data_IF_892086644026
#
_entry.id   IF_892086644026
#
_cell.length_a   1.000
_cell.length_b   1.000
_cell.length_c   1.000
_cell.angle_alpha   90.00
_cell.angle_beta   90.00
_cell.angle_gamma   90.00
#
_symmetry.space_group_name_H-M   'P 1'
#
loop_
_entity.id
_entity.type
_entity.pdbx_description
1 polymer ?
#
# COMPACT_ATOMS: atom_id res chain seq x y z
N UNK A 1 15.04 -1.48 -5.79
CA UNK A 1 13.80 -1.77 -5.15
C UNK A 1 13.64 -1.43 -3.88
N UNK A 2 14.31 -1.65 -3.04
CA UNK A 2 14.10 -1.09 -1.39
C UNK A 2 13.75 0.27 -1.33
N UNK A 3 15.68 1.04 -2.03
CA UNK A 3 16.09 2.38 -2.44
C UNK A 3 15.09 3.36 -3.43
N UNK A 4 14.71 2.46 -4.34
CA UNK A 4 13.26 3.06 -4.95
C UNK A 4 11.82 3.30 -3.98
N UNK A 5 11.97 2.67 -3.35
CA UNK A 5 10.72 3.23 -2.51
C UNK A 5 10.84 4.07 -1.48
N UNK A 6 11.76 3.82 -1.05
CA UNK A 6 12.61 4.93 0.22
C UNK A 6 12.72 6.18 -0.64
N UNK A 7 13.27 6.68 -1.68
CA UNK A 7 13.39 7.82 -2.42
C UNK A 7 12.22 8.32 -2.41
N UNK A 8 11.06 7.47 -3.07
CA UNK A 8 9.96 8.04 -3.27
C UNK A 8 8.60 8.43 -1.94
N UNK A 9 8.92 7.80 -0.45
CA UNK A 9 8.50 7.65 0.67
C UNK A 9 8.35 9.21 1.38
N UNK A 10 7.56 9.80 1.59
CA UNK A 10 8.35 10.47 2.82
C UNK A 10 8.26 9.44 4.33
N UNK A 11 9.90 9.64 4.87
CA UNK A 11 10.29 8.90 5.69
C UNK A 11 9.90 9.28 7.08
N UNK A 12 9.57 10.50 7.25
CA UNK A 12 9.29 11.10 8.93
C UNK A 12 8.21 10.25 8.80
N UNK A 13 7.74 9.62 10.16
CA UNK A 13 6.22 9.45 10.45
C UNK A 13 5.88 9.46 11.65
N UNK A 14 6.35 11.08 12.23
CA UNK A 14 6.20 11.89 13.53
C UNK A 14 6.04 10.80 14.68
N UNK A 15 6.81 9.49 14.33
CA UNK A 15 6.72 8.35 15.92
C UNK A 15 7.97 7.93 16.13
N UNK A 16 9.07 9.15 15.95
CA UNK A 16 10.16 9.10 16.60
C UNK A 16 11.63 7.87 15.86
N UNK A 17 10.39 6.86 15.11
CA UNK A 17 11.20 5.80 13.76
C UNK A 17 11.09 5.67 12.76
N UNK A 18 12.21 4.83 12.48
CA UNK A 18 12.58 5.62 10.52
C UNK A 18 11.70 4.38 9.87
N UNK A 19 11.16 4.57 9.03
CA UNK A 19 9.87 4.49 8.22
C UNK A 19 11.04 3.15 7.22
N UNK A 20 11.40 2.05 7.37
CA UNK A 20 12.11 1.42 6.60
C UNK A 20 11.61 0.19 6.55
N UNK A 21 11.21 0.84 5.05
CA UNK A 21 10.33 -0.84 4.08
C UNK A 21 10.41 -1.71 4.21
N UNK A 22 9.61 -3.23 4.65
CA UNK A 22 10.44 -4.31 4.59
C UNK A 22 10.02 -4.82 3.27
N UNK A 23 10.96 -5.07 2.08
CA UNK A 23 10.77 -5.40 0.84
C UNK A 23 11.19 -7.06 0.93
N UNK A 24 10.54 -7.82 0.63
CA UNK A 24 10.39 -9.46 -0.14
C UNK A 24 10.38 -9.83 -1.06
N UNK A 25 11.37 -10.67 -2.17
CA UNK A 25 10.95 -10.82 -3.52
C UNK A 25 10.89 -12.17 -3.66
N UNK A 26 9.98 -13.01 -4.44
CA UNK A 26 10.30 -14.16 -4.34
C UNK A 26 10.70 -14.28 -5.96
N UNK A 27 11.59 -14.78 -6.21
CA UNK A 27 12.29 -14.77 -7.49
C UNK A 27 12.09 -15.89 -8.35
N UNK A 28 11.37 -16.82 -7.74
CA UNK A 28 10.77 -18.12 -8.99
C UNK A 28 9.54 -17.61 -9.83
N UNK A 29 8.95 -16.75 -8.66
CA UNK A 29 7.59 -16.20 -9.33
C UNK A 29 7.50 -14.89 -9.39
N UNK A 30 8.05 -14.15 -8.96
CA UNK A 30 8.06 -12.87 -8.92
C UNK A 30 7.07 -11.91 -8.57
N UNK A 31 6.81 -12.62 -7.05
CA UNK A 31 5.59 -12.01 -6.40
C UNK A 31 6.93 -11.21 -5.25
N UNK A 32 6.33 -9.81 -5.09
CA UNK A 32 6.68 -8.79 -4.08
C UNK A 32 6.00 -8.55 -3.09
N UNK A 33 6.70 -8.59 -2.03
CA UNK A 33 5.60 -7.68 -0.74
C UNK A 33 6.35 -6.84 -0.49
N UNK A 34 5.37 -5.62 -0.11
CA UNK A 34 6.45 -4.33 0.93
C UNK A 34 5.19 -4.41 1.71
N UNK A 35 5.99 -4.12 3.26
CA UNK A 35 5.48 -3.88 4.24
C UNK A 35 5.89 -2.61 4.88
N UNK A 36 5.51 -1.57 5.65
CA UNK A 36 6.02 -0.24 5.85
C UNK A 36 4.77 0.29 6.71
N UNK A 37 5.21 0.69 7.74
CA UNK A 37 4.21 1.73 8.89
C UNK A 37 3.52 3.11 8.12
N UNK A 38 2.27 2.87 8.38
CA UNK A 38 1.67 3.99 7.76
C UNK A 38 1.71 5.40 8.59
N UNK A 39 1.72 6.54 8.19
CA UNK A 39 2.02 7.80 8.58
C UNK A 39 0.99 8.31 9.14
N UNK A 40 0.94 8.72 10.84
CA UNK A 40 0.34 9.21 11.81
C UNK A 40 -0.09 10.65 11.13
N UNK A 41 -1.73 10.99 10.73
CA UNK A 41 -1.65 12.72 10.54
C UNK A 41 -2.15 13.27 12.28
N UNK A 42 -1.37 14.84 12.22
CA UNK A 42 -1.21 15.43 13.57
C UNK A 42 -2.51 14.99 14.20
N UNK A 43 -3.83 14.96 13.70
CA UNK A 43 -4.54 14.75 14.13
C UNK A 43 -5.39 13.24 13.90
N UNK A 44 -5.69 12.33 14.99
CA UNK A 44 -6.52 11.06 14.88
C UNK A 44 -8.01 11.27 14.06
N UNK A 45 -7.86 12.04 13.03
CA UNK A 45 -9.34 12.13 12.19
C UNK A 45 -8.81 10.36 11.31
N UNK A 46 -9.70 9.53 11.22
CA UNK A 46 -10.16 8.52 10.49
C UNK A 46 -10.15 8.62 9.09
N UNK A 47 -10.54 9.68 8.52
CA UNK A 47 -10.36 10.25 7.19
C UNK A 47 -8.91 10.75 6.43
N UNK A 48 -8.20 11.40 7.34
CA UNK A 48 -6.52 12.00 7.15
C UNK A 48 -5.90 10.47 7.19
N UNK A 49 -6.03 9.71 8.20
CA UNK A 49 -5.90 8.10 8.54
C UNK A 49 -5.66 7.82 6.93
N UNK A 50 -6.84 7.25 6.47
CA UNK A 50 -7.42 6.64 5.09
C UNK A 50 -6.76 7.44 3.77
N UNK A 51 -6.73 8.45 3.76
CA UNK A 51 -6.05 9.33 2.71
C UNK A 51 -4.63 9.00 2.64
N UNK A 52 -3.79 9.21 3.67
CA UNK A 52 -2.50 9.03 3.93
C UNK A 52 -1.77 7.68 3.83
N UNK A 53 -2.57 6.71 4.17
CA UNK A 53 -2.22 5.60 3.68
C UNK A 53 -2.56 5.06 2.16
N UNK A 54 -4.28 5.71 1.62
CA UNK A 54 -3.88 5.67 0.04
C UNK A 54 -3.02 5.82 -0.99
N UNK A 55 -2.66 7.05 -0.29
CA UNK A 55 -1.39 8.15 -1.52
C UNK A 55 -0.26 7.18 -0.95
N UNK A 56 0.38 6.83 0.07
CA UNK A 56 1.35 6.06 0.83
C UNK A 56 1.51 5.31 -0.20
N UNK A 57 0.28 3.95 -0.11
CA UNK A 57 0.14 2.63 -1.05
C UNK A 57 0.32 3.00 -2.16
N UNK A 58 -0.23 3.90 -3.14
CA UNK A 58 -0.19 4.34 -4.41
C UNK A 58 1.22 4.70 -5.05
N UNK A 59 1.64 5.40 -4.17
CA UNK A 59 3.04 6.13 -4.07
C UNK A 59 4.31 4.98 -4.58
N UNK A 60 3.90 3.71 -3.43
CA UNK A 60 5.41 2.73 -2.92
C UNK A 60 4.76 1.68 -4.33
N UNK A 61 3.72 1.40 -4.93
CA UNK A 61 2.70 0.90 -6.26
C UNK A 61 3.23 1.61 -7.86
N UNK A 62 3.54 2.54 -7.76
CA UNK A 62 3.93 3.19 -8.86
C UNK A 62 5.41 3.12 -8.71
N UNK A 63 6.52 3.59 -7.99
CA UNK A 63 8.00 3.12 -7.24
C UNK A 63 8.13 2.36 -7.64
N UNK A 64 7.17 0.59 -7.39
CA UNK A 64 7.96 -0.51 -7.84
C UNK A 64 8.27 -0.46 -9.69
N UNK A 65 6.56 -0.09 -9.99
CA UNK A 65 6.19 -0.68 -11.31
C UNK A 65 7.10 0.70 -12.56
N UNK A 66 8.03 1.54 -11.78
CA UNK A 66 8.58 2.58 -12.41
C UNK A 66 10.11 2.29 -11.99
N UNK A 67 10.27 1.17 -11.71
CA UNK A 67 11.61 0.97 -10.94
C UNK A 67 12.73 -0.05 -12.04
N UNK A 68 14.00 0.22 -11.93
CA UNK A 68 14.78 -0.38 -13.12
C UNK A 68 14.25 -2.13 -12.80
N UNK A 69 13.96 -2.47 -11.34
CA UNK A 69 13.50 -3.64 -10.95
C UNK A 69 12.31 -4.12 -11.47
N UNK A 70 11.46 -3.35 -11.88
CA UNK A 70 10.14 -3.99 -12.68
C UNK A 70 9.90 -5.21 -13.52
N UNK A 71 10.81 -5.40 -14.42
CA UNK A 71 10.76 -6.80 -15.20
C UNK A 71 10.52 -7.78 -14.53
N UNK A 72 10.90 -7.86 -13.36
CA UNK A 72 11.30 -8.97 -12.33
C UNK A 72 10.24 -9.29 -11.66
N UNK A 73 9.13 -8.41 -11.32
CA UNK A 73 7.58 -8.49 -10.70
C UNK A 73 6.51 -8.76 -11.58
N UNK A 74 6.22 -9.80 -11.16
CA UNK A 74 4.94 -10.12 -11.44
C UNK A 74 3.78 -9.79 -10.95
N UNK A 75 3.25 -9.63 -9.35
CA UNK A 75 2.70 -9.24 -8.48
C UNK A 75 3.36 -8.29 -8.04
N UNK A 76 2.86 -7.30 -7.18
CA UNK A 76 2.95 -6.62 -5.90
C UNK A 76 1.98 -6.43 -5.26
N UNK A 77 2.15 -7.05 -3.88
CA UNK A 77 1.78 -7.11 -2.81
C UNK A 77 2.02 -5.59 -1.70
N UNK A 78 0.83 -4.58 -1.19
CA UNK A 78 1.88 -3.84 -0.45
C UNK A 78 0.70 -3.86 0.82
N UNK A 79 1.63 -3.85 2.00
CA UNK A 79 0.73 -4.17 3.31
C UNK A 79 1.03 -2.63 4.02
N UNK A 80 0.13 -1.62 4.52
CA UNK A 80 0.03 -1.16 5.71
C UNK A 80 0.35 -1.33 7.25
N UNK A 81 0.75 -1.22 7.90
CA UNK A 81 1.15 -1.71 9.26
C UNK A 81 0.63 -0.11 9.96
N UNK A 82 -0.32 -0.17 11.13
CA UNK A 82 -0.36 0.56 12.09
C UNK A 82 0.36 0.12 13.51
N UNK A 83 0.99 1.13 14.26
CA UNK A 83 1.03 0.61 15.26
C UNK A 83 0.08 1.51 16.34
N UNK A 84 -0.06 0.24 17.31
CA UNK A 84 -1.12 0.74 18.12
C UNK A 84 -0.21 0.82 19.45
N UNK A 85 0.21 2.24 19.88
CA UNK A 85 0.72 2.43 20.98
C UNK A 85 -0.12 2.35 21.91
N UNK A 86 -0.42 1.23 22.57
CA UNK A 86 -1.61 1.02 24.43
C UNK A 86 -0.48 0.84 25.39
N UNK A 87 -1.01 0.63 26.08
CA UNK A 87 -0.38 1.20 27.72
C UNK A 87 1.45 0.01 28.17
N UNK A 88 1.73 -0.18 27.04
CA UNK A 88 2.70 -1.46 26.73
C UNK A 88 3.64 -0.62 26.23
N UNK A 89 5.16 -0.91 26.98
CA UNK A 89 6.32 -0.43 26.07
C UNK A 89 6.68 -0.71 24.67
N UNK A 90 6.10 -1.86 23.89
CA UNK A 90 6.45 -2.12 22.58
C UNK A 90 5.27 -1.96 21.96
N UNK A 91 5.41 -1.00 20.50
CA UNK A 91 4.20 -0.60 19.95
C UNK A 91 4.11 -2.06 18.97
N UNK A 92 2.39 -2.48 19.07
CA UNK A 92 2.31 -3.33 18.29
C UNK A 92 1.62 -3.07 16.74
N UNK A 93 2.70 -3.45 16.05
CA UNK A 93 2.24 -3.08 14.53
C UNK A 93 0.87 -4.17 13.99
N UNK A 94 -0.38 -3.49 12.97
CA UNK A 94 -1.43 -4.06 12.76
C UNK A 94 -1.86 -3.46 11.38
N UNK A 95 -1.63 -5.04 10.67
CA UNK A 95 -2.22 -4.69 9.80
C UNK A 95 -3.55 -4.26 8.90
N UNK A 96 -3.49 -2.88 8.52
CA UNK A 96 -5.13 -2.24 8.58
C UNK A 96 -5.00 -1.77 6.97
N UNK A 97 -4.23 -2.47 5.95
CA UNK A 97 -4.18 -1.91 4.60
C UNK A 97 -3.63 -2.86 3.75
N UNK A 98 -4.37 -3.57 2.58
CA UNK A 98 -3.09 -4.08 1.69
C UNK A 98 -3.84 -3.89 0.64
N UNK A 99 -3.26 -3.80 -0.11
CA UNK A 99 -3.14 -3.27 -1.82
C UNK A 99 -2.63 -4.31 -2.78
N UNK A 100 -3.08 -4.83 -3.60
CA UNK A 100 -2.48 -6.14 -4.71
C UNK A 100 -2.53 -5.61 -6.33
N UNK A 101 -1.48 -5.43 -7.02
CA UNK A 101 -1.68 -4.98 -8.33
C UNK A 101 -0.38 -5.65 -9.01
N UNK A 102 -0.63 -6.35 -10.27
CA UNK A 102 -0.26 -7.19 -11.02
C UNK A 102 0.12 -6.48 -11.99
N UNK A 103 1.45 -6.64 -12.70
CA UNK A 103 2.53 -5.76 -13.90
C UNK A 103 1.26 -5.71 -14.30
N UNK A 104 0.76 -6.66 -15.31
CA UNK A 104 -0.79 -6.63 -16.37
C UNK A 104 -1.47 -5.11 -15.68
N UNK A 105 -1.75 -4.62 -15.02
CA UNK A 105 -3.06 -3.75 -14.84
C UNK A 105 -2.22 -2.60 -14.47
N UNK A 106 -1.16 -2.79 -13.64
CA UNK A 106 -0.03 -1.78 -13.75
C UNK A 106 0.15 -0.74 -14.98
N UNK A 107 0.49 -1.65 -16.17
CA UNK A 107 0.79 -0.91 -17.82
C UNK A 107 -0.35 -0.18 -17.67
N UNK A 108 -1.65 -0.22 -17.32
CA UNK A 108 -3.12 0.37 -17.70
C UNK A 108 -3.90 1.52 -17.19
N UNK A 109 -2.67 1.85 -15.51
CA UNK A 109 -3.01 2.84 -14.65
C UNK A 109 -2.65 3.41 -15.54
N UNK A 110 -3.48 5.11 -15.09
CA UNK A 110 -2.49 6.56 -15.54
C UNK A 110 -2.84 6.44 -13.88
N UNK A 111 -1.39 6.78 -13.43
CA UNK A 111 -0.63 7.39 -12.55
C UNK A 111 -0.77 8.31 -11.93
N UNK A 112 -0.83 9.51 -12.71
CA UNK A 112 -0.92 10.84 -12.83
C UNK A 112 -2.72 11.07 -12.70
N UNK A 113 -3.44 10.31 -13.37
CA UNK A 113 -5.23 10.90 -12.57
C UNK A 113 -5.54 9.84 -11.71
N UNK A 114 -4.95 8.82 -11.46
CA UNK A 114 -5.51 7.93 -10.05
C UNK A 114 -5.29 8.39 -8.95
N UNK A 115 -4.27 9.13 -8.50
CA UNK A 115 -4.23 9.69 -7.46
C UNK A 115 -4.94 10.69 -6.48
N UNK A 116 -5.86 10.76 -7.21
CA UNK A 116 -7.65 11.65 -6.99
C UNK A 116 -8.16 10.28 -6.63
N UNK A 117 -7.86 9.20 -6.95
CA UNK A 117 -9.08 7.78 -6.45
C UNK A 117 -9.49 8.49 -4.92
N UNK A 118 -10.82 8.27 -5.03
CA UNK A 118 -11.37 8.47 -3.37
C UNK A 118 -11.42 6.83 -3.21
N UNK A 119 -11.32 6.17 -2.06
CA UNK A 119 -11.18 4.81 -1.94
C UNK A 119 -12.56 4.30 -2.00
N UNK A 120 -14.01 5.55 -1.21
CA UNK A 120 -14.91 4.92 -1.43
C UNK A 120 -15.73 4.93 -2.88
N UNK A 121 -15.68 5.48 -3.46
CA UNK A 121 -15.62 5.49 -5.09
C UNK A 121 -15.72 4.35 -5.73
N UNK A 122 -14.43 3.32 -5.78
CA UNK A 122 -14.25 2.06 -6.48
C UNK A 122 -15.38 0.99 -5.75
N UNK A 123 -16.43 1.21 -6.59
CA UNK A 123 -17.61 0.43 -6.56
C UNK A 123 -17.28 -1.22 -7.25
N UNK A 124 -16.64 -1.35 -6.05
CA UNK A 124 -16.62 -3.38 -5.99
C UNK A 124 -18.26 -3.38 -6.95
N UNK A 125 -17.88 -4.10 -7.90
CA UNK A 125 -19.12 -4.85 -8.71
C UNK A 125 -19.06 -6.21 -7.83
N UNK A 126 -19.78 -6.15 -6.24
CA UNK A 126 -20.08 -7.29 -5.70
C UNK A 126 -21.25 -8.66 -6.78
N UNK A 127 -20.85 -9.42 -7.06
CA UNK A 127 -21.78 -9.86 -8.12
C UNK A 127 -23.11 -9.98 -7.26
N UNK A 128 -24.09 -9.75 -7.85
CA UNK A 128 -25.34 -10.00 -7.13
C UNK A 128 -25.73 -11.18 -6.94
N UNK A 129 -26.51 -11.28 -5.39
CA UNK A 129 -27.37 -12.45 -5.31
C UNK A 129 -27.42 -13.25 -6.48
N UNK A 130 -27.05 -15.06 -7.07
CA UNK A 130 -27.83 -15.90 -7.33
C UNK A 130 -29.47 -16.10 -7.42
N UNK A 131 -30.18 -15.68 -8.13
CA UNK A 131 -31.85 -15.83 -8.15
C UNK A 131 -31.80 -17.31 -7.83
N UNK A 132 -32.71 -17.49 -6.98
CA UNK A 132 -33.19 -19.28 -6.64
C UNK A 132 -33.79 -19.61 -8.17
N UNK A 133 -33.44 -20.52 -8.83
CA UNK A 133 -33.83 -21.04 -9.75
C UNK A 133 -35.25 -22.12 -9.04
N UNK A 134 -36.13 -22.64 -10.00
CA UNK A 134 -37.61 -22.60 -9.74
C UNK A 134 -37.91 -24.25 -8.77
#
# INVERSE_FOLDING_TARGET
MRQSIEAALEMDTYRQAQRLPRVTLDAPTGDLTVIFAMRRPLADDPRQIVASATDDVFTILWAIYTSAAAPRIRTATVLGTYAIVGRYERPREVPLLRAVLSADRAVHLDWWSSASLDPRLVRTRVHGPARPRP
#
